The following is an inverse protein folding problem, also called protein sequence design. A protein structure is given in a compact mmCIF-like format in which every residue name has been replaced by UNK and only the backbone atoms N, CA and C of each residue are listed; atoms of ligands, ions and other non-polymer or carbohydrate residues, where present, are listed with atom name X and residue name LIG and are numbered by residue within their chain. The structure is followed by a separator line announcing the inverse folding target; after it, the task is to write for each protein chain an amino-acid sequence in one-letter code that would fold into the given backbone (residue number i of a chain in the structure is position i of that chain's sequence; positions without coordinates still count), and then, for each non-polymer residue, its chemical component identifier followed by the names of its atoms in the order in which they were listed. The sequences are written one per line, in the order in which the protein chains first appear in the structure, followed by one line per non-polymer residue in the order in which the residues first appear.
data_IF_078949350793
#
_entry.id   IF_078949350793
#
_cell.length_a   1.000
_cell.length_b   1.000
_cell.length_c   1.000
_cell.angle_alpha   90.00
_cell.angle_beta   90.00
_cell.angle_gamma   90.00
#
_symmetry.space_group_name_H-M   'P 1'
#
loop_
_entity.id
_entity.type
_entity.pdbx_description
1 polymer ?
#
# COMPACT_ATOMS: atom_id res chain seq x y z
N UNK A 1 6.72 -41.36 -6.10
CA UNK A 1 6.73 -40.09 -6.96
C UNK A 1 8.11 -40.03 -5.77
N UNK A 2 9.36 -39.42 -6.44
CA UNK A 2 10.79 -39.44 -5.84
C UNK A 2 10.31 -38.07 -5.07
N UNK A 3 10.70 -37.96 -4.14
CA UNK A 3 10.73 -36.57 -3.22
C UNK A 3 11.79 -36.01 -3.60
N UNK A 4 11.59 -34.40 -4.01
CA UNK A 4 12.53 -33.79 -4.61
C UNK A 4 13.21 -33.23 -3.52
N UNK A 5 14.63 -33.25 -3.36
CA UNK A 5 15.84 -32.97 -2.46
C UNK A 5 16.57 -31.91 -3.01
N UNK A 6 16.27 -30.46 -2.79
CA UNK A 6 17.42 -29.08 -3.13
C UNK A 6 18.24 -29.13 -1.75
N UNK A 7 19.74 -29.01 -2.75
CA UNK A 7 20.55 -28.43 -1.58
C UNK A 7 20.25 -27.01 -1.34
N UNK A 8 20.98 -26.85 0.10
CA UNK A 8 20.43 -25.23 0.28
C UNK A 8 21.62 -24.34 -0.62
N UNK A 9 22.09 -24.33 -1.34
CA UNK A 9 22.70 -23.31 -2.52
C UNK A 9 21.67 -23.79 -3.86
N UNK A 10 21.12 -24.62 -4.09
CA UNK A 10 20.17 -24.93 -4.74
C UNK A 10 18.79 -23.96 -4.44
N UNK A 11 18.39 -23.89 -3.05
CA UNK A 11 17.13 -23.36 -2.79
C UNK A 11 17.25 -21.60 -2.66
N UNK A 12 19.02 -21.35 -2.57
CA UNK A 12 19.34 -19.94 -2.95
C UNK A 12 19.26 -19.46 -3.96
N UNK A 13 19.69 -20.50 -4.87
CA UNK A 13 19.61 -19.28 -6.34
C UNK A 13 17.96 -20.12 -6.76
N UNK A 14 16.91 -21.15 -6.43
CA UNK A 14 15.49 -20.52 -6.69
C UNK A 14 15.05 -19.50 -6.37
N UNK A 15 15.43 -19.17 -5.20
CA UNK A 15 14.70 -17.83 -4.42
C UNK A 15 15.48 -16.80 -4.77
N UNK A 16 16.57 -16.69 -5.49
CA UNK A 16 16.86 -15.65 -6.39
C UNK A 16 16.74 -15.22 -7.58
N UNK A 17 15.93 -16.51 -8.12
CA UNK A 17 15.36 -16.80 -9.36
C UNK A 17 14.14 -16.59 -9.53
N UNK A 18 13.68 -16.29 -8.32
CA UNK A 18 11.86 -16.35 -8.18
C UNK A 18 11.60 -15.03 -8.04
N UNK A 19 12.49 -14.13 -7.26
CA UNK A 19 12.92 -12.86 -7.08
C UNK A 19 12.80 -12.08 -8.36
N UNK A 20 13.82 -12.57 -9.24
CA UNK A 20 14.33 -11.77 -10.14
C UNK A 20 15.81 -11.21 -10.20
N UNK A 21 16.81 -11.63 -9.20
CA UNK A 21 18.16 -11.47 -8.38
C UNK A 21 18.80 -11.97 -8.93
N UNK A 22 18.81 -13.40 -9.73
CA UNK A 22 19.49 -14.09 -9.91
C UNK A 22 20.43 -13.87 -11.54
N UNK A 23 19.53 -12.92 -12.35
CA UNK A 23 20.20 -12.90 -13.83
C UNK A 23 20.28 -11.44 -13.64
N UNK A 24 21.38 -10.76 -14.40
CA UNK A 24 22.19 -10.02 -14.77
C UNK A 24 20.77 -8.93 -15.71
N UNK A 25 20.61 -7.45 -15.62
CA UNK A 25 20.13 -6.80 -16.15
C UNK A 25 20.73 -6.71 -17.38
N UNK A 26 20.15 -6.58 -18.54
CA UNK A 26 20.10 -6.76 -19.85
C UNK A 26 19.86 -5.36 -20.97
N UNK A 27 19.00 -4.43 -20.06
CA UNK A 27 18.92 -2.88 -20.88
C UNK A 27 18.34 -2.11 -19.62
N UNK A 28 17.93 -0.75 -19.80
CA UNK A 28 17.32 -0.18 -19.56
C UNK A 28 15.80 0.07 -18.83
N UNK A 29 15.89 0.15 -17.39
CA UNK A 29 14.51 0.03 -17.28
C UNK A 29 13.39 0.95 -17.41
N UNK A 30 12.71 0.47 -18.16
CA UNK A 30 11.15 1.46 -18.38
C UNK A 30 10.19 1.17 -17.59
N UNK A 31 9.00 1.87 -17.11
CA UNK A 31 7.69 1.84 -16.67
C UNK A 31 7.10 0.32 -16.58
N UNK A 32 6.99 -0.57 -17.44
CA UNK A 32 5.93 -1.37 -17.62
C UNK A 32 7.30 -2.78 -16.73
N UNK A 33 8.18 -2.11 -16.21
CA UNK A 33 9.21 -3.40 -15.14
C UNK A 33 8.71 -2.81 -13.81
N UNK A 34 8.54 -1.73 -13.60
CA UNK A 34 7.99 -1.16 -12.23
C UNK A 34 6.98 -2.45 -12.05
N UNK A 35 5.96 -2.71 -12.71
CA UNK A 35 4.72 -3.21 -12.62
C UNK A 35 4.99 -4.96 -12.44
N UNK A 36 6.26 -5.05 -13.50
CA UNK A 36 6.01 -7.07 -13.42
C UNK A 36 7.18 -7.21 -12.18
N UNK A 37 8.06 -6.40 -12.16
CA UNK A 37 8.97 -6.59 -11.14
C UNK A 37 7.94 -7.03 -9.84
N UNK A 38 6.95 -5.90 -9.30
CA UNK A 38 6.34 -6.33 -8.41
C UNK A 38 5.10 -7.41 -8.31
N UNK A 39 4.85 -7.80 -9.87
CA UNK A 39 3.85 -9.20 -10.00
C UNK A 39 4.67 -9.96 -9.77
N UNK A 40 5.87 -10.19 -9.68
CA UNK A 40 6.97 -10.96 -9.66
C UNK A 40 7.22 -11.43 -8.01
N UNK A 41 7.33 -10.45 -7.20
CA UNK A 41 7.61 -10.43 -5.97
C UNK A 41 5.79 -10.67 -5.26
N UNK A 42 5.05 -10.66 -5.57
CA UNK A 42 3.70 -10.38 -5.50
C UNK A 42 3.14 -9.30 -4.31
N UNK A 43 3.81 -8.30 -3.55
CA UNK A 43 3.77 -7.46 -3.20
C UNK A 43 5.39 -6.26 -3.24
N UNK A 44 4.61 -5.63 -3.05
CA UNK A 44 5.83 -4.86 -2.59
C UNK A 44 5.73 -3.63 -1.21
N UNK A 45 6.16 -4.21 -0.30
CA UNK A 45 6.11 -3.05 1.30
C UNK A 45 6.25 -1.87 1.41
N UNK A 46 5.26 -1.17 1.97
CA UNK A 46 5.49 0.50 2.40
C UNK A 46 6.03 0.76 3.59
N UNK A 47 6.86 1.44 3.30
CA UNK A 47 7.62 1.92 4.60
C UNK A 47 7.78 3.45 4.67
N UNK A 48 8.00 3.99 5.45
CA UNK A 48 8.02 5.38 5.88
C UNK A 48 9.29 5.95 6.06
N UNK A 49 10.26 4.56 6.84
CA UNK A 49 11.80 5.06 7.05
C UNK A 49 12.60 6.00 5.83
N UNK A 50 13.00 7.18 5.82
CA UNK A 50 13.66 7.60 4.89
C UNK A 50 15.01 8.15 4.85
N UNK A 51 15.95 7.64 5.88
CA UNK A 51 17.19 8.07 5.78
C UNK A 51 18.17 8.03 4.83
N UNK A 52 18.37 7.05 4.05
CA UNK A 52 18.98 7.54 2.07
C UNK A 52 17.71 7.29 1.51
N UNK A 53 16.87 6.30 1.01
CA UNK A 53 15.47 6.31 0.29
C UNK A 53 14.48 5.03 1.61
N UNK A 54 13.40 5.26 1.13
CA UNK A 54 12.48 4.31 1.26
C UNK A 54 12.70 2.91 0.75
N UNK A 55 12.13 2.48 1.60
CA UNK A 55 12.36 0.63 1.21
C UNK A 55 11.78 0.11 -0.11
N UNK A 56 10.34 0.55 -0.60
CA UNK A 56 9.96 0.41 -1.91
C UNK A 56 10.88 0.52 -3.17
N UNK A 57 11.51 2.09 -2.57
CA UNK A 57 12.23 2.78 -3.96
C UNK A 57 13.95 1.49 -3.82
N UNK A 58 14.30 1.28 -3.06
CA UNK A 58 15.43 0.24 -2.91
C UNK A 58 15.30 -1.17 -3.25
N UNK A 59 14.10 -1.88 -3.07
CA UNK A 59 13.66 -3.01 -2.98
C UNK A 59 13.53 -2.89 -5.66
N UNK A 60 12.93 -2.09 -5.45
CA UNK A 60 12.87 -1.87 -7.30
C UNK A 60 14.21 -1.67 -7.88
N UNK A 61 15.10 -0.69 -6.86
CA UNK A 61 16.53 -0.01 -7.41
C UNK A 61 17.53 -1.58 -7.28
N UNK A 62 17.36 -2.32 -6.41
CA UNK A 62 17.49 -3.95 -6.72
C UNK A 62 17.63 -4.93 -7.72
N UNK A 63 16.38 -4.34 -8.47
CA UNK A 63 15.71 -5.60 -9.26
C UNK A 63 16.77 -4.63 -10.81
N UNK A 64 15.60 -3.33 -10.58
CA UNK A 64 15.83 -2.66 -11.86
C UNK A 64 16.98 -1.69 -12.23
N UNK A 65 17.54 -1.20 -11.37
CA UNK A 65 19.43 -0.66 -11.41
C UNK A 65 18.11 0.89 -11.56
N UNK A 66 19.36 1.74 -11.77
CA UNK A 66 18.81 3.26 -12.73
C UNK A 66 17.39 3.42 -13.47
N UNK A 67 16.77 3.64 -12.13
CA UNK A 67 15.08 4.07 -12.92
C UNK A 67 14.32 5.26 -12.60
N UNK A 68 13.11 5.40 -12.73
CA UNK A 68 12.36 6.53 -12.78
C UNK A 68 11.64 6.29 -11.47
N UNK A 69 11.37 6.85 -10.47
CA UNK A 69 10.98 6.53 -9.28
C UNK A 69 9.66 6.94 -9.15
N UNK A 70 9.10 7.89 -10.24
CA UNK A 70 7.71 8.14 -10.08
C UNK A 70 7.07 7.54 -10.45
N UNK A 71 7.36 6.16 -11.67
CA UNK A 71 6.69 5.65 -11.71
C UNK A 71 6.09 4.43 -11.19
N UNK A 72 6.77 4.36 -10.21
CA UNK A 72 5.79 3.86 -8.84
C UNK A 72 4.68 4.84 -8.37
N UNK A 73 4.63 5.52 -8.39
CA UNK A 73 3.48 6.73 -7.79
C UNK A 73 2.63 7.04 -9.01
N UNK A 74 3.22 6.80 -10.51
CA UNK A 74 2.34 6.92 -11.62
C UNK A 74 1.33 5.81 -11.67
N UNK A 75 1.95 4.30 -11.68
CA UNK A 75 1.47 2.96 -11.96
C UNK A 75 0.38 2.92 -10.55
N UNK A 76 0.18 3.50 -9.30
CA UNK A 76 -0.79 3.75 -8.50
C UNK A 76 -1.72 4.27 -8.82
N UNK A 77 -1.82 5.74 -9.18
CA UNK A 77 -2.31 6.80 -9.97
C UNK A 77 -2.94 6.43 -10.97
N UNK A 78 -2.75 5.37 -11.66
CA UNK A 78 -3.16 4.58 -13.41
C UNK A 78 -4.31 3.47 -13.05
N UNK A 79 -4.13 3.12 -11.70
CA UNK A 79 -4.83 2.11 -11.15
C UNK A 79 -4.11 0.77 -11.65
N UNK A 80 -3.19 0.86 -12.22
CA UNK A 80 -2.51 -0.87 -12.26
C UNK A 80 -1.87 -1.40 -11.05
N UNK A 81 -1.88 -0.21 -9.72
CA UNK A 81 -1.66 -0.92 -8.39
C UNK A 81 -2.12 -0.36 -8.02
N UNK A 82 -2.74 -0.86 -6.51
CA UNK A 82 -3.66 -0.48 -5.55
C UNK A 82 -2.69 -1.10 -4.25
N UNK A 83 -2.94 0.36 -2.94
CA UNK A 83 -2.96 -0.38 -1.62
C UNK A 83 -3.86 -1.01 -0.78
N UNK A 84 -2.98 -1.85 -0.46
CA UNK A 84 -3.98 -2.63 0.43
C UNK A 84 -2.95 -3.30 2.07
N UNK A 85 -3.68 -3.82 2.69
CA UNK A 85 -3.09 -4.52 4.34
C UNK A 85 -2.84 -6.05 3.56
N UNK A 86 -1.51 -6.42 3.43
CA UNK A 86 -1.40 -7.78 2.76
C UNK A 86 -0.77 -8.24 3.75
N UNK A 87 0.93 -8.38 4.11
CA UNK A 87 1.63 -8.03 5.54
C UNK A 87 1.63 -6.94 6.28
N UNK A 88 2.16 -6.66 5.69
CA UNK A 88 1.45 -4.73 6.37
C UNK A 88 1.13 -3.66 4.90
N UNK A 89 1.36 -2.44 5.04
CA UNK A 89 0.71 -1.59 4.02
C UNK A 89 1.66 -1.96 3.12
N UNK A 90 1.11 -2.89 1.71
CA UNK A 90 1.84 -2.88 0.34
C UNK A 90 1.23 -2.42 -0.97
N UNK A 91 1.85 -1.91 -2.25
CA UNK A 91 1.63 -1.96 -3.38
C UNK A 91 1.59 -3.53 -3.71
N UNK A 92 0.44 -3.88 -4.65
CA UNK A 92 -0.21 -4.49 -5.13
C UNK A 92 -0.79 -4.45 -6.48
N UNK A 93 -0.44 -5.37 -7.22
CA UNK A 93 -1.09 -5.52 -8.83
C UNK A 93 -2.55 -5.55 -8.60
N UNK A 94 -3.34 -4.75 -9.67
CA UNK A 94 -5.05 -4.60 -9.49
C UNK A 94 -5.48 -6.41 -10.40
N UNK A 95 -4.72 -7.01 -10.43
CA UNK A 95 -5.22 -8.30 -10.64
C UNK A 95 -5.29 -8.78 -9.48
N UNK A 96 -4.82 -8.62 -8.47
CA UNK A 96 -4.38 -9.33 -7.58
C UNK A 96 -5.88 -8.87 -6.23
N UNK A 97 -6.74 -7.43 -6.72
CA UNK A 97 -7.58 -7.23 -5.64
C UNK A 97 -8.61 -8.13 -5.35
N UNK A 98 -8.79 -8.67 -6.01
CA UNK A 98 -10.01 -10.00 -5.85
C UNK A 98 -9.80 -11.13 -5.04
N UNK A 99 -8.12 -11.13 -4.61
CA UNK A 99 -7.92 -12.02 -3.21
C UNK A 99 -7.30 -11.63 -2.33
N UNK A 100 -7.83 -10.00 -2.34
CA UNK A 100 -7.89 -9.42 -0.74
C UNK A 100 -9.09 -9.05 -0.37
N UNK A 101 -9.84 -9.03 -1.71
CA UNK A 101 -11.73 -8.61 -1.42
C UNK A 101 -12.13 -9.35 -0.25
N UNK A 102 -12.01 -10.37 0.27
CA UNK A 102 -12.66 -11.07 1.66
C UNK A 102 -12.29 -10.25 2.50
N UNK A 103 -11.33 -9.43 2.40
CA UNK A 103 -10.79 -9.23 3.69
C UNK A 103 -11.17 -7.39 3.99
N UNK A 104 -12.03 -6.59 2.96
CA UNK A 104 -12.50 -5.58 3.14
C UNK A 104 -14.09 -6.08 3.69
N UNK A 105 -14.80 -6.90 3.20
CA UNK A 105 -15.82 -7.43 3.77
C UNK A 105 -15.96 -8.08 4.73
N UNK A 106 -14.94 -8.44 4.96
CA UNK A 106 -15.21 -8.80 6.60
C UNK A 106 -13.69 -8.03 7.33
N UNK A 107 -13.58 -6.92 7.94
CA UNK A 107 -12.43 -6.47 8.47
C UNK A 107 -12.05 -6.93 9.80
N UNK A 108 -13.49 -7.38 10.51
CA UNK A 108 -12.76 -7.33 11.37
C UNK A 108 -12.05 -8.63 12.21
N UNK A 109 -11.23 -9.54 11.24
CA UNK A 109 -10.31 -9.95 11.40
C UNK A 109 -8.96 -9.24 11.26
N UNK A 110 -9.06 -8.09 10.89
CA UNK A 110 -7.65 -6.90 10.69
C UNK A 110 -7.37 -6.69 12.19
N UNK A 111 -7.49 -7.38 12.96
CA UNK A 111 -7.04 -6.65 14.25
C UNK A 111 -7.23 -4.96 14.82
N UNK A 112 -5.84 -4.73 14.93
CA UNK A 112 -5.67 -3.22 15.30
C UNK A 112 -6.70 -1.78 13.73
N UNK A 113 -6.21 -2.48 13.13
CA UNK A 113 -6.12 -1.87 11.45
C UNK A 113 -7.56 -1.48 11.10
N UNK A 114 -8.23 -2.17 11.98
CA UNK A 114 -9.97 -1.88 11.92
C UNK A 114 -10.80 -1.63 13.05
N UNK A 115 -11.61 -1.16 13.39
CA UNK A 115 -12.48 -0.85 14.63
C UNK A 115 -14.37 -0.54 14.52
N UNK A 116 -14.68 -1.89 14.48
CA UNK A 116 -15.87 -1.78 14.61
C UNK A 116 -16.86 -1.23 15.22
N UNK A 117 -16.53 -0.71 16.70
CA UNK A 117 -16.59 0.01 17.41
C UNK A 117 -16.40 1.80 17.27
N UNK A 118 -15.37 2.25 16.43
CA UNK A 118 -14.84 3.30 15.91
C UNK A 118 -16.05 3.44 15.09
N UNK A 119 -16.85 2.69 13.83
CA UNK A 119 -17.65 2.87 12.58
C UNK A 119 -18.91 2.74 13.40
N UNK A 120 -19.71 2.65 14.67
CA UNK A 120 -20.44 2.39 15.39
C UNK A 120 -20.39 3.73 16.27
N UNK A 121 -19.48 4.43 16.44
CA UNK A 121 -19.60 5.41 17.68
C UNK A 121 -19.88 6.54 16.98
N UNK A 122 -18.95 6.55 16.01
CA UNK A 122 -18.83 7.72 14.86
C UNK A 122 -19.39 7.43 13.26
N UNK A 123 -20.55 6.78 13.25
CA UNK A 123 -21.30 6.81 12.41
C UNK A 123 -21.58 7.60 11.71
N UNK A 124 -22.02 8.86 12.22
CA UNK A 124 -22.39 10.24 11.60
C UNK A 124 -21.36 11.12 10.84
N UNK A 125 -20.42 11.08 11.88
CA UNK A 125 -18.82 12.04 11.27
C UNK A 125 -18.45 10.81 9.84
N UNK A 126 -18.51 9.63 10.72
CA UNK A 126 -17.85 8.57 9.17
C UNK A 126 -18.80 9.15 7.38
N UNK A 127 -20.09 8.82 8.05
CA UNK A 127 -21.32 9.46 7.07
C UNK A 127 -20.81 10.59 6.40
N UNK A 128 -21.12 12.07 6.98
CA UNK A 128 -19.88 12.93 6.82
C UNK A 128 -18.83 12.92 5.85
N UNK A 129 -18.13 12.51 6.16
CA UNK A 129 -16.80 12.41 5.46
C UNK A 129 -16.56 11.76 4.14
N UNK A 130 -18.04 10.87 3.89
CA UNK A 130 -17.96 9.88 2.55
C UNK A 130 -18.50 11.01 1.85
N UNK A 131 -19.59 11.22 2.41
CA UNK A 131 -20.40 12.40 1.78
C UNK A 131 -19.38 13.85 0.86
N UNK A 132 -18.68 14.11 2.17
CA UNK A 132 -17.88 14.81 1.58
C UNK A 132 -16.86 15.01 0.32
N UNK A 133 -16.38 13.57 0.59
CA UNK A 133 -15.38 13.22 -0.61
C UNK A 133 -16.27 13.07 -1.99
N UNK A 134 -17.53 12.00 -1.79
CA UNK A 134 -18.50 12.21 -3.16
C UNK A 134 -18.83 13.19 -3.88
N UNK A 135 -18.75 14.92 -2.90
CA UNK A 135 -18.61 16.21 -3.71
C UNK A 135 -17.84 16.84 -3.98
N UNK A 136 -17.13 16.78 -3.34
CA UNK A 136 -15.73 17.19 -3.09
C UNK A 136 -14.54 16.95 -4.22
N UNK A 137 -14.27 15.04 -3.99
CA UNK A 137 -13.03 14.95 -4.38
C UNK A 137 -12.00 14.19 -3.41
N UNK A 138 -11.27 13.78 -4.05
CA UNK A 138 -10.24 12.83 -2.59
C UNK A 138 -9.42 13.79 -1.97
N UNK A 139 -9.29 13.17 -0.73
CA UNK A 139 -8.98 13.73 0.48
C UNK A 139 -7.57 13.24 1.32
N UNK A 140 -6.45 14.28 1.97
CA UNK A 140 -5.59 13.75 2.53
C UNK A 140 -5.99 13.97 4.12
N UNK A 141 -5.54 13.10 5.28
CA UNK A 141 -5.15 13.49 6.52
C UNK A 141 -5.17 14.88 6.97
N UNK A 142 -4.00 15.64 6.08
CA UNK A 142 -3.47 17.21 6.44
C UNK A 142 -4.96 18.22 6.05
N UNK A 143 -5.58 17.27 5.44
CA UNK A 143 -6.85 18.71 4.83
C UNK A 143 -7.86 19.13 5.54
N UNK A 144 -7.71 18.30 7.22
CA UNK A 144 -8.58 18.53 8.51
C UNK A 144 -7.60 19.05 9.12
N UNK A 145 -8.41 20.41 9.82
CA UNK A 145 -7.54 21.27 10.79
C UNK A 145 -7.97 20.83 12.05
N UNK A 146 -6.83 20.94 12.63
CA UNK A 146 -7.23 20.40 14.45
C UNK A 146 -8.02 21.76 15.08
N UNK A 147 -9.23 21.10 15.29
CA UNK A 147 -10.07 22.38 16.51
C UNK A 147 -9.63 22.20 17.65
N UNK A 148 -8.82 21.07 18.47
CA UNK A 148 -8.89 20.89 20.07
C UNK A 148 -7.67 22.00 20.60
N UNK A 149 -6.75 22.44 19.65
CA UNK A 149 -5.59 23.42 20.37
C UNK A 149 -4.63 22.61 21.01
N UNK A 150 -4.40 21.79 21.03
CA UNK A 150 -3.49 20.76 21.76
C UNK A 150 -2.43 20.41 20.58
N UNK A 151 -1.43 20.21 21.15
CA UNK A 151 -0.09 19.73 20.02
C UNK A 151 -0.13 18.08 20.14
N UNK A 152 -0.72 17.23 19.33
CA UNK A 152 -0.90 15.98 19.47
C UNK A 152 0.45 15.22 19.79
N UNK A 153 0.48 14.31 20.91
CA UNK A 153 1.41 13.31 21.30
C UNK A 153 1.60 12.32 20.03
N UNK A 154 2.41 11.74 19.78
CA UNK A 154 2.76 10.62 18.67
C UNK A 154 1.80 9.56 18.58
N UNK A 155 0.76 9.50 19.95
CA UNK A 155 -0.15 8.52 19.33
C UNK A 155 -1.71 8.88 19.23
N UNK A 156 -1.89 10.85 19.25
CA UNK A 156 -3.10 10.93 19.19
C UNK A 156 -3.16 11.67 17.79
N UNK A 157 -4.43 10.62 17.22
CA UNK A 157 -5.06 10.99 15.81
C UNK A 157 -5.91 11.57 16.04
N UNK A 158 -6.25 12.47 14.91
CA UNK A 158 -6.84 13.20 14.26
C UNK A 158 -8.34 12.37 14.23
N UNK A 159 -9.70 12.46 14.62
CA UNK A 159 -10.46 11.45 14.48
C UNK A 159 -10.61 11.10 13.34
N UNK A 160 -10.29 12.40 12.13
CA UNK A 160 -10.55 12.19 10.29
C UNK A 160 -9.92 11.31 10.02
N UNK A 161 -8.30 11.35 10.67
CA UNK A 161 -7.19 10.40 10.31
C UNK A 161 -7.62 8.74 10.32
N UNK A 162 -8.28 8.32 11.65
CA UNK A 162 -9.21 7.41 11.79
C UNK A 162 -9.51 6.78 11.58
N UNK A 163 -10.62 7.59 10.86
CA UNK A 163 -11.90 7.21 10.26
C UNK A 163 -11.72 7.29 8.59
N UNK A 164 -10.73 7.52 8.31
CA UNK A 164 -9.76 7.36 6.70
C UNK A 164 -9.17 6.11 6.62
N UNK A 165 -8.30 5.81 7.86
CA UNK A 165 -7.66 4.97 7.98
C UNK A 165 -8.40 3.07 8.11
N UNK A 166 -9.64 3.56 8.77
CA UNK A 166 -10.63 2.60 9.30
C UNK A 166 -11.35 2.26 7.70
N UNK A 167 -11.80 2.95 7.09
CA UNK A 167 -12.68 3.37 5.88
C UNK A 167 -11.32 2.40 4.96
N UNK A 168 -10.18 2.79 4.53
CA UNK A 168 -9.22 2.26 4.11
C UNK A 168 -9.05 0.56 4.03
N UNK A 169 -9.04 0.03 5.59
CA UNK A 169 -8.99 -1.05 5.69
C UNK A 169 -10.51 -1.95 5.38
N UNK A 170 -11.79 -1.61 5.41
CA UNK A 170 -12.72 -1.75 5.23
C UNK A 170 -13.00 -2.18 3.11
N UNK A 171 -12.20 -1.48 2.52
CA UNK A 171 -11.75 -0.76 1.65
C UNK A 171 -13.41 0.23 0.68
N UNK A 172 -13.60 0.90 1.87
CA UNK A 172 -14.52 2.03 1.63
C UNK A 172 -13.88 2.99 1.38
N UNK A 173 -12.65 3.41 0.99
CA UNK A 173 -11.66 4.25 0.59
C UNK A 173 -10.91 3.39 0.22
N UNK A 174 -10.42 3.71 -0.97
CA UNK A 174 -8.79 3.39 -1.63
C UNK A 174 -7.69 4.52 -1.36
N UNK A 175 -6.43 3.88 -1.85
CA UNK A 175 -5.38 5.32 -1.84
C UNK A 175 -5.88 5.20 -3.82
N UNK A 176 -5.99 6.52 -3.86
CA UNK A 176 -5.94 6.75 -5.49
C UNK A 176 -4.17 7.32 -6.39
N UNK A 177 -3.60 7.76 -5.06
CA UNK A 177 -2.52 8.74 -5.37
C UNK A 177 -1.74 8.59 -3.85
N UNK A 178 -0.53 8.76 -3.83
CA UNK A 178 0.71 9.85 -3.19
C UNK A 178 0.75 10.94 -3.62
N UNK A 179 0.71 11.61 -1.91
CA UNK A 179 1.39 13.37 -2.83
C UNK A 179 2.63 13.51 -1.31
N UNK A 180 3.97 13.51 -1.34
CA UNK A 180 5.09 13.43 -0.81
C UNK A 180 4.82 12.56 -0.24
N UNK A 181 4.92 11.37 -0.27
CA UNK A 181 4.26 9.61 0.41
C UNK A 181 3.61 10.02 1.26
N UNK A 182 2.32 10.87 1.41
CA UNK A 182 1.08 11.40 2.04
C UNK A 182 0.17 10.62 1.11
N UNK A 183 -0.82 9.51 1.91
CA UNK A 183 -2.55 9.00 0.80
C UNK A 183 -3.45 9.95 0.25
N UNK A 184 -3.82 10.23 -0.39
CA UNK A 184 -4.78 10.84 -0.98
C UNK A 184 -5.87 9.65 -1.14
N UNK A 185 -7.02 9.78 -0.49
CA UNK A 185 -7.83 8.64 0.07
C UNK A 185 -9.03 8.93 -0.72
N UNK A 186 -9.67 8.36 -2.18
CA UNK A 186 -11.23 8.38 -2.69
C UNK A 186 -11.94 7.25 -2.53
N UNK A 187 -12.93 7.23 -2.76
CA UNK A 187 -13.75 6.32 -3.05
C UNK A 187 -14.02 5.25 -4.09
#
# INVERSE_FOLDING_TARGET
MSELHLSINGARALHLAAQGLLQPRRRKAVKADVLDAIRRMGMLQIDTINVVARSPYLVLWSRLGDYRPEWLDELLAEGQLFEYWAHEACFLPIEDYGLYRHRMLDPAAMGWKYSATWMRERAGEVAALLAHIRGHGPVRSSDFERTDGKSGGWWEWKPEKRSLEVLFTSGALMIARRHNFQRVYDL
#
